data_IF_735024798546
#
_entry.id   IF_735024798546
#
_cell.length_a   1.000
_cell.length_b   1.000
_cell.length_c   1.000
_cell.angle_alpha   90.00
_cell.angle_beta   90.00
_cell.angle_gamma   90.00
#
_symmetry.space_group_name_H-M   'P 1'
#
loop_
_entity.id
_entity.type
_entity.pdbx_description
1 polymer ?
#
# COMPACT_ATOMS: atom_id res chain seq x y z
N UNK A 1 -8.47 -23.31 -17.01
CA UNK A 1 -8.26 -22.40 -15.54
C UNK A 1 -8.25 -21.26 -16.23
N UNK A 2 -8.50 -20.36 -15.44
CA UNK A 2 -8.24 -19.00 -15.13
C UNK A 2 -6.93 -18.69 -14.41
N UNK A 3 -6.13 -18.07 -14.97
CA UNK A 3 -4.94 -17.51 -14.18
C UNK A 3 -4.33 -16.33 -14.42
N UNK A 4 -4.25 -15.61 -12.82
CA UNK A 4 -4.13 -14.30 -12.70
C UNK A 4 -3.18 -13.96 -12.23
N UNK A 5 -2.59 -12.85 -11.84
CA UNK A 5 -1.08 -12.46 -11.13
C UNK A 5 -1.78 -11.40 -10.05
N UNK A 6 -1.33 -12.03 -9.14
CA UNK A 6 -1.65 -10.85 -7.40
C UNK A 6 0.25 -9.89 -7.51
N UNK A 7 -0.39 -9.27 -7.20
CA UNK A 7 1.23 -8.27 -7.12
C UNK A 7 1.03 -7.76 -6.23
N UNK A 8 1.90 -7.81 -5.34
CA UNK A 8 2.20 -7.69 -3.86
C UNK A 8 2.95 -6.14 -3.59
N UNK A 9 2.45 -5.44 -2.85
CA UNK A 9 2.76 -4.49 -2.53
C UNK A 9 3.35 -4.15 -0.71
N UNK A 10 3.75 -2.97 -0.21
CA UNK A 10 4.26 -2.80 1.21
C UNK A 10 2.49 -1.79 1.31
N UNK A 11 2.55 -0.69 0.81
CA UNK A 11 1.17 0.07 0.52
C UNK A 11 1.78 1.40 1.67
N UNK A 12 0.91 2.44 1.07
CA UNK A 12 1.04 3.53 2.03
C UNK A 12 0.13 4.99 1.70
N UNK A 13 -0.19 5.23 3.05
CA UNK A 13 -1.02 6.18 3.54
C UNK A 13 -1.55 7.22 2.47
N UNK A 14 -3.03 7.67 1.92
CA UNK A 14 -2.96 8.87 0.78
C UNK A 14 -2.77 10.15 1.74
N UNK A 15 -3.05 10.44 3.00
CA UNK A 15 -2.65 11.63 3.89
C UNK A 15 -1.93 11.27 5.46
N UNK A 16 -1.40 12.59 5.37
CA UNK A 16 -0.48 12.87 6.59
C UNK A 16 -1.52 12.50 8.09
N UNK A 17 -2.67 12.85 7.57
CA UNK A 17 -3.76 11.86 8.91
C UNK A 17 -4.04 10.65 9.04
N UNK A 18 -3.71 9.51 8.35
CA UNK A 18 -3.55 8.17 8.00
C UNK A 18 -2.41 7.51 8.79
N UNK A 19 -1.56 8.53 8.95
CA UNK A 19 -0.01 7.45 9.64
C UNK A 19 -0.19 6.86 10.87
N UNK A 20 -1.27 7.47 11.44
CA UNK A 20 -1.15 6.69 12.92
C UNK A 20 -2.13 5.26 12.84
N UNK A 21 -2.52 5.39 11.96
CA UNK A 21 -3.15 3.87 11.37
C UNK A 21 -2.36 3.45 10.93
N UNK A 22 -1.56 3.97 9.75
CA UNK A 22 -0.82 3.13 8.97
C UNK A 22 0.72 2.67 9.51
N UNK A 23 0.96 3.18 10.79
CA UNK A 23 2.09 2.47 11.21
C UNK A 23 1.52 1.64 12.26
N UNK A 24 0.09 1.23 12.89
CA UNK A 24 -0.30 0.26 13.84
C UNK A 24 -0.55 -0.90 12.59
N UNK A 25 -0.96 -0.81 11.36
CA UNK A 25 -0.36 -1.50 10.78
C UNK A 25 0.32 -2.50 10.43
N UNK A 26 1.73 -1.23 10.42
CA UNK A 26 3.18 -1.54 9.59
C UNK A 26 3.53 -2.95 10.78
N UNK A 27 2.79 -2.25 12.25
CA UNK A 27 3.45 -2.86 13.41
C UNK A 27 2.94 -4.16 14.04
N UNK A 28 2.31 -4.55 13.33
CA UNK A 28 0.88 -5.70 13.53
C UNK A 28 0.13 -5.27 14.99
N UNK A 29 -0.15 -3.76 15.08
CA UNK A 29 -0.67 -3.27 16.63
C UNK A 29 0.25 -3.40 17.70
N UNK A 30 1.37 -2.90 17.84
CA UNK A 30 2.51 -3.19 18.83
C UNK A 30 2.60 -1.78 19.21
N UNK A 31 2.33 -1.29 20.62
CA UNK A 31 2.81 0.35 20.30
C UNK A 31 4.20 0.50 19.94
N UNK A 32 3.71 1.90 19.50
CA UNK A 32 4.96 2.84 19.14
C UNK A 32 4.79 4.09 20.03
N UNK A 33 5.85 4.68 20.37
CA UNK A 33 5.99 6.04 21.04
C UNK A 33 5.50 7.15 19.70
N UNK A 34 5.06 8.00 20.48
CA UNK A 34 4.37 9.20 19.76
C UNK A 34 5.42 9.96 18.86
N UNK A 35 6.50 9.77 19.35
CA UNK A 35 7.91 10.67 18.45
C UNK A 35 8.25 9.96 17.17
N UNK A 36 7.97 8.84 17.05
CA UNK A 36 8.03 8.18 15.87
C UNK A 36 6.82 8.52 14.89
N UNK A 37 5.84 8.14 15.44
CA UNK A 37 4.43 9.17 14.94
C UNK A 37 4.72 10.14 14.39
N UNK A 38 4.91 11.23 15.01
CA UNK A 38 5.23 12.42 14.81
C UNK A 38 6.49 12.56 13.85
N UNK A 39 7.60 12.16 13.96
CA UNK A 39 8.20 11.87 12.81
C UNK A 39 8.18 11.71 11.36
N UNK A 40 7.28 10.53 11.55
CA UNK A 40 6.59 10.17 9.95
C UNK A 40 5.37 10.98 9.57
N UNK A 41 4.73 11.73 10.21
CA UNK A 41 3.82 12.47 10.03
C UNK A 41 4.58 13.62 9.54
N UNK A 42 5.76 14.34 9.95
CA UNK A 42 6.83 15.31 9.65
C UNK A 42 7.22 14.87 8.01
N UNK A 43 7.91 14.16 8.29
CA UNK A 43 8.22 13.52 6.69
C UNK A 43 7.44 13.28 5.60
N UNK A 44 5.80 12.65 5.73
CA UNK A 44 5.10 13.15 5.04
C UNK A 44 4.04 14.28 4.60
N UNK A 45 4.21 15.26 5.89
CA UNK A 45 4.10 16.42 5.45
C UNK A 45 5.13 17.04 4.95
N UNK A 46 6.38 16.63 4.26
CA UNK A 46 7.26 17.50 3.72
C UNK A 46 7.16 16.85 1.67
N UNK A 47 6.47 16.05 1.76
CA UNK A 47 5.90 15.29 -0.15
C UNK A 47 4.41 15.41 -0.13
N UNK A 48 3.78 15.74 0.79
CA UNK A 48 2.34 15.65 0.64
C UNK A 48 1.46 14.32 1.52
N UNK A 49 1.91 13.27 0.08
CA UNK A 49 1.85 11.91 -0.11
C UNK A 49 2.69 10.61 -0.77
N UNK A 50 3.04 9.93 -0.60
CA UNK A 50 3.58 8.75 -1.20
C UNK A 50 3.18 8.36 -2.69
N UNK A 51 4.30 8.98 -3.40
CA UNK A 51 3.58 8.37 -4.95
C UNK A 51 3.67 6.58 -5.05
N UNK A 52 4.08 5.74 -4.21
CA UNK A 52 4.19 4.46 -4.50
C UNK A 52 2.92 3.70 -4.45
N UNK A 53 1.93 3.90 -3.95
CA UNK A 53 0.58 3.17 -4.43
C UNK A 53 0.64 3.63 -5.88
N UNK A 54 0.51 4.78 -6.26
CA UNK A 54 0.22 5.36 -7.87
C UNK A 54 1.13 4.37 -8.67
N UNK A 55 2.41 4.18 -8.49
CA UNK A 55 3.36 3.55 -8.95
C UNK A 55 2.87 2.03 -8.79
N UNK A 56 3.05 1.46 -8.22
CA UNK A 56 2.45 -0.01 -7.80
C UNK A 56 1.16 -0.38 -9.21
N UNK A 57 0.47 0.60 -8.82
CA UNK A 57 -1.04 0.51 -9.86
C UNK A 57 -0.49 0.50 -11.20
N UNK A 58 0.42 1.64 -11.25
CA UNK A 58 1.11 1.48 -12.91
C UNK A 58 1.80 0.49 -13.23
N UNK A 59 2.07 -0.20 -12.24
CA UNK A 59 3.41 -1.50 -12.84
C UNK A 59 2.42 -2.86 -12.94
N UNK A 60 1.35 -2.84 -11.99
CA UNK A 60 0.23 -3.53 -12.44
C UNK A 60 -0.25 -3.90 -13.62
N UNK A 61 -0.59 -2.56 -14.36
CA UNK A 61 -1.38 -2.00 -15.60
C UNK A 61 -0.50 -2.46 -16.41
N UNK A 62 0.90 -2.04 -16.49
CA UNK A 62 2.02 -2.30 -17.82
C UNK A 62 2.40 -4.14 -17.63
N UNK A 63 2.45 -4.92 -16.31
CA UNK A 63 2.52 -6.34 -16.22
C UNK A 63 1.26 -6.77 -17.19
N UNK A 64 0.03 -6.48 -16.71
CA UNK A 64 -1.50 -6.82 -17.17
C UNK A 64 -0.82 -6.67 -18.85
N UNK A 65 -0.70 -5.90 -19.21
CA UNK A 65 -0.34 -5.98 -20.93
C UNK A 65 0.67 -6.65 -20.90
N UNK A 66 1.92 -6.87 -20.87
CA UNK A 66 3.22 -7.50 -20.93
C UNK A 66 2.96 -8.74 -21.08
N UNK A 67 1.89 -9.83 -19.58
CA UNK A 67 1.42 -10.88 -19.44
C UNK A 67 0.56 -11.49 -20.50
N UNK A 68 -0.83 -10.37 -21.11
CA UNK A 68 -1.41 -11.06 -21.57
C UNK A 68 -2.77 -11.36 -20.50
N UNK A 69 -2.63 -10.78 -19.26
CA UNK A 69 -3.15 -12.10 -18.13
C UNK A 69 -3.69 -10.91 -16.95
N UNK A 70 -4.90 -10.62 -16.32
CA UNK A 70 -5.12 -9.95 -15.62
C UNK A 70 -4.25 -9.95 -14.30
N UNK A 71 -3.88 -8.65 -13.76
CA UNK A 71 -2.95 -8.45 -13.12
C UNK A 71 -4.07 -7.58 -11.87
N UNK A 72 -4.21 -8.18 -10.43
CA UNK A 72 -4.32 -7.31 -9.36
C UNK A 72 -3.23 -7.03 -8.03
N UNK A 73 -3.49 -6.00 -7.12
CA UNK A 73 -2.64 -5.38 -6.40
C UNK A 73 -3.32 -5.63 -4.94
N UNK A 74 -2.61 -6.01 -4.52
CA UNK A 74 -3.08 -6.75 -3.21
C UNK A 74 -1.58 -5.81 -2.09
N UNK A 75 -2.07 -5.05 -1.14
CA UNK A 75 -1.25 -4.30 -0.17
C UNK A 75 -1.26 -4.89 1.23
N UNK A 76 0.18 -4.71 1.79
CA UNK A 76 0.46 -5.30 2.93
C UNK A 76 0.04 -4.52 4.32
N UNK A 77 0.21 -3.15 3.88
CA UNK A 77 -0.30 -2.71 5.07
C UNK A 77 -0.81 -1.27 5.15
N UNK A 78 -1.70 -1.66 3.79
CA UNK A 78 -2.42 -0.14 3.54
C UNK A 78 -3.29 -0.89 2.70
N UNK A 79 -4.51 0.09 1.89
CA UNK A 79 -5.78 -0.73 0.66
C UNK A 79 -4.82 -0.46 -0.62
N UNK A 80 -5.71 -1.40 -1.53
CA UNK A 80 -6.51 -2.14 -1.24
C UNK A 80 -5.72 -3.72 -0.68
N UNK A 81 -5.94 -3.98 0.99
CA UNK A 81 -5.55 -5.26 1.26
C UNK A 81 -5.42 -6.44 0.46
N UNK A 82 -4.32 -7.41 1.02
CA UNK A 82 -4.69 -8.49 -0.17
C UNK A 82 -5.70 -9.75 0.25
N UNK A 83 -6.35 -9.64 1.37
CA UNK A 83 -7.75 -10.05 1.62
C UNK A 83 -8.84 -9.76 0.94
N UNK A 84 -8.36 -8.09 0.97
CA UNK A 84 -9.58 -7.69 0.00
C UNK A 84 -9.81 -8.24 -1.85
N UNK A 85 -8.32 -7.84 -2.02
CA UNK A 85 -8.48 -7.94 -3.74
C UNK A 85 -8.33 -9.65 -3.96
N UNK A 86 -8.03 -10.57 -3.29
CA UNK A 86 -8.33 -11.97 -3.25
C UNK A 86 -10.16 -12.26 -3.26
N UNK A 87 -10.39 -11.75 -3.10
CA UNK A 87 -12.10 -11.90 -3.19
C UNK A 87 -12.38 -11.01 -4.55
N UNK A 88 -11.92 -10.53 -5.34
CA UNK A 88 -12.13 -10.20 -6.39
C UNK A 88 -12.54 -11.21 -7.38
#
# INVERSE_FOLDING_TARGET
MKTAVLLLAHGTPDSVSEIPEYLRNVTGGRPIPDSVIEEVAHRYSLIGHSPLTEITRRQAAMLSEVLSMPVYVGMRNWRPYIADTVKT
#
